data_IF_423573445013
#
_entry.id   IF_423573445013
#
_cell.length_a   1.000
_cell.length_b   1.000
_cell.length_c   1.000
_cell.angle_alpha   90.00
_cell.angle_beta   90.00
_cell.angle_gamma   90.00
#
_symmetry.space_group_name_H-M   'P 1'
#
loop_
_entity.id
_entity.type
_entity.pdbx_description
1 polymer ?
#
# COMPACT_ATOMS: atom_id res chain seq x y z
N UNK A 1 -11.22 -14.03 -2.79
CA UNK A 1 -10.34 -12.84 -2.37
C UNK A 1 -9.21 -13.47 -2.00
N UNK A 2 -8.74 -14.24 -1.14
CA UNK A 2 -7.30 -15.06 -0.70
C UNK A 2 -6.76 -15.70 -1.95
N UNK A 3 -7.24 -16.53 -2.53
CA UNK A 3 -7.17 -17.68 -3.56
C UNK A 3 -6.49 -16.70 -4.54
N UNK A 4 -6.88 -15.26 -5.10
CA UNK A 4 -6.71 -14.43 -6.00
C UNK A 4 -5.11 -13.66 -5.41
N UNK A 5 -4.89 -13.88 -4.14
CA UNK A 5 -3.70 -13.00 -3.82
C UNK A 5 -2.69 -14.31 -3.87
N UNK A 6 -3.07 -15.56 -3.37
CA UNK A 6 -2.53 -16.69 -3.71
C UNK A 6 -1.59 -17.32 -5.27
N UNK A 7 -2.21 -17.02 -5.92
CA UNK A 7 -2.18 -17.39 -7.69
C UNK A 7 -1.83 -16.41 -8.25
N UNK A 8 -2.64 -15.05 -8.30
CA UNK A 8 -1.75 -13.97 -9.05
C UNK A 8 -0.96 -12.77 -8.11
N UNK A 9 -0.78 -13.40 -6.95
CA UNK A 9 0.13 -12.21 -6.29
C UNK A 9 -0.56 -10.93 -5.49
N UNK A 10 -1.76 -10.81 -6.14
CA UNK A 10 -2.98 -9.33 -5.63
C UNK A 10 -4.13 -9.46 -5.55
N UNK A 11 -5.13 -8.90 -4.90
CA UNK A 11 -6.59 -8.46 -4.93
C UNK A 11 -7.10 -6.75 -4.79
N UNK A 12 -7.14 -6.33 -5.94
CA UNK A 12 -7.89 -5.52 -5.93
C UNK A 12 -9.45 -4.96 -5.33
N UNK A 13 -9.48 -4.38 -4.25
CA UNK A 13 -10.59 -3.58 -3.39
C UNK A 13 -10.56 -2.38 -3.64
N UNK A 14 -11.98 -2.16 -3.20
CA UNK A 14 -11.88 -0.35 -3.07
C UNK A 14 -12.70 0.09 -1.92
N UNK A 15 -11.80 0.81 -0.88
CA UNK A 15 -12.37 1.16 0.55
C UNK A 15 -12.47 2.59 0.68
N UNK A 16 -13.46 3.51 -0.35
CA UNK A 16 -13.64 5.07 0.19
C UNK A 16 -13.48 5.50 1.64
N UNK A 17 -14.15 4.42 2.72
CA UNK A 17 -14.17 4.84 3.69
C UNK A 17 -13.12 5.60 4.66
N UNK A 18 -11.95 4.95 4.24
CA UNK A 18 -10.53 5.43 4.65
C UNK A 18 -9.92 6.75 4.26
N UNK A 19 -10.71 6.97 3.86
CA UNK A 19 -10.53 8.67 2.89
C UNK A 19 -11.19 9.44 3.90
N UNK A 20 -12.40 9.25 4.96
CA UNK A 20 -12.95 9.77 5.54
C UNK A 20 -12.51 10.54 7.25
N UNK A 21 -11.56 9.47 7.42
CA UNK A 21 -10.56 8.92 8.77
C UNK A 21 -9.16 9.48 8.41
N UNK A 22 -8.75 9.84 7.37
CA UNK A 22 -7.26 10.39 6.67
C UNK A 22 -7.61 11.66 5.90
N UNK A 23 -8.01 12.28 6.29
CA UNK A 23 -8.19 14.15 5.30
C UNK A 23 -6.75 14.14 4.63
N UNK A 24 -7.15 15.16 3.39
CA UNK A 24 -5.62 15.74 2.75
C UNK A 24 -4.98 16.48 3.36
N UNK A 25 -4.89 17.33 4.31
CA UNK A 25 -4.84 18.27 5.34
C UNK A 25 -3.54 17.76 6.22
N UNK A 26 -4.55 16.28 6.97
CA UNK A 26 -3.17 15.61 7.37
C UNK A 26 -2.10 15.39 6.72
N UNK A 27 -1.97 15.63 5.52
CA UNK A 27 -0.51 15.87 4.40
C UNK A 27 0.29 16.82 4.34
N UNK A 28 -0.49 17.72 4.04
CA UNK A 28 0.50 18.85 4.25
C UNK A 28 1.34 19.34 5.64
N UNK A 29 1.11 18.54 6.35
CA UNK A 29 2.54 18.06 7.83
C UNK A 29 3.66 17.37 7.35
N UNK A 30 4.11 16.81 6.38
CA UNK A 30 4.82 15.80 5.89
C UNK A 30 6.31 16.27 5.56
N UNK A 31 6.19 17.86 5.70
CA UNK A 31 7.36 18.90 4.97
C UNK A 31 8.42 18.55 4.04
N UNK A 32 7.87 18.19 2.82
CA UNK A 32 8.23 17.53 1.72
C UNK A 32 9.41 16.27 1.23
N UNK A 33 8.72 15.79 2.36
CA UNK A 33 9.62 14.57 2.54
C UNK A 33 8.74 13.16 1.76
N UNK A 34 9.42 12.47 0.80
CA UNK A 34 9.20 11.68 -0.11
C UNK A 34 8.16 10.34 0.62
N UNK A 35 8.81 9.93 1.77
CA UNK A 35 8.61 8.61 2.42
C UNK A 35 8.69 9.06 3.55
N UNK A 36 7.87 8.91 4.84
CA UNK A 36 7.56 8.53 5.67
C UNK A 36 7.30 6.75 6.33
N UNK A 37 7.89 6.81 7.00
CA UNK A 37 7.89 5.28 7.92
C UNK A 37 7.28 5.38 9.33
N UNK A 38 6.77 4.53 10.01
CA UNK A 38 6.18 4.38 11.07
C UNK A 38 7.02 4.82 12.34
N UNK A 39 8.07 4.03 12.58
CA UNK A 39 8.90 3.72 13.54
C UNK A 39 10.03 4.92 13.40
N UNK A 40 10.48 5.36 12.48
CA UNK A 40 11.73 6.21 12.27
C UNK A 40 11.50 7.29 12.98
N UNK A 41 10.08 8.38 12.85
CA UNK A 41 10.07 9.86 12.99
C UNK A 41 9.35 9.97 14.03
N UNK A 42 9.47 11.42 15.03
CA UNK A 42 9.15 11.85 16.31
C UNK A 42 8.99 13.26 16.00
N UNK A 43 8.97 13.63 14.68
CA UNK A 43 8.43 14.65 14.53
C UNK A 43 6.96 14.64 13.36
N UNK A 44 6.75 13.55 13.02
CA UNK A 44 5.30 13.67 12.29
C UNK A 44 4.29 13.95 13.34
N UNK A 45 3.09 14.55 12.51
CA UNK A 45 2.18 14.76 13.49
C UNK A 45 1.79 13.33 14.13
N UNK A 46 1.46 13.20 15.34
CA UNK A 46 1.33 12.32 16.39
C UNK A 46 -0.32 11.94 16.26
N UNK A 47 -1.38 12.73 15.47
CA UNK A 47 -2.59 12.78 14.70
C UNK A 47 -2.76 12.09 13.63
N UNK A 48 -2.12 11.97 12.68
CA UNK A 48 -1.90 11.26 11.39
C UNK A 48 -1.66 10.11 11.86
N UNK A 49 -0.01 9.95 13.02
CA UNK A 49 -0.16 8.72 12.96
C UNK A 49 -0.85 7.71 13.88
N UNK A 50 -1.69 8.36 14.67
CA UNK A 50 -2.72 7.64 15.02
C UNK A 50 -3.53 7.00 14.00
N UNK A 51 -4.02 8.40 13.33
CA UNK A 51 -5.74 7.52 12.38
C UNK A 51 -4.63 6.37 11.25
N UNK A 52 -3.60 6.49 10.71
CA UNK A 52 -2.73 5.11 10.45
C UNK A 52 -2.99 3.93 10.91
N UNK A 53 -2.94 3.98 11.95
CA UNK A 53 -2.57 3.13 12.99
C UNK A 53 -4.01 2.27 13.63
N UNK A 54 -4.85 2.84 13.03
CA UNK A 54 -6.20 2.77 13.36
C UNK A 54 -6.44 2.23 11.80
N UNK A 55 -6.39 2.97 10.76
CA UNK A 55 -6.39 2.15 9.12
C UNK A 55 -5.64 0.87 9.19
N UNK A 56 -4.51 0.54 9.44
CA UNK A 56 -3.65 -0.65 9.70
C UNK A 56 -4.54 -1.40 11.21
N UNK A 57 -5.23 -1.45 11.81
CA UNK A 57 -5.54 -2.43 12.72
C UNK A 57 -7.10 -3.23 11.84
N UNK A 58 -7.98 -2.04 11.70
CA UNK A 58 -8.84 -2.26 10.28
C UNK A 58 -8.51 -3.10 9.35
N UNK A 59 -7.57 -2.84 8.49
CA UNK A 59 -7.59 -3.56 7.56
C UNK A 59 -7.38 -4.74 7.82
N UNK A 60 -6.16 -4.92 9.32
CA UNK A 60 -5.97 -6.32 9.59
C UNK A 60 -6.77 -7.52 9.92
N UNK A 61 -7.97 -6.66 11.13
CA UNK A 61 -9.51 -7.31 11.23
C UNK A 61 -10.30 -7.92 10.31
N UNK A 62 -10.18 -6.93 9.56
CA UNK A 62 -11.29 -6.79 8.22
C UNK A 62 -10.86 -8.11 7.35
N UNK A 63 -9.45 -7.79 6.83
CA UNK A 63 -9.03 -8.86 5.51
C UNK A 63 -8.13 -9.92 5.81
N UNK A 64 -6.99 -9.72 6.73
CA UNK A 64 -6.09 -10.84 6.89
C UNK A 64 -6.79 -11.47 8.17
N UNK A 65 -6.92 -11.22 9.11
CA UNK A 65 -7.22 -12.14 10.44
C UNK A 65 -8.09 -13.34 10.28
N UNK A 66 -9.13 -12.96 9.54
CA UNK A 66 -9.77 -13.93 9.59
C UNK A 66 -9.55 -15.15 8.39
N UNK A 67 -8.26 -15.11 7.84
CA UNK A 67 -8.02 -16.14 6.59
C UNK A 67 -6.54 -16.42 7.90
N UNK A 68 -5.96 -15.64 8.47
CA UNK A 68 -4.39 -15.82 9.26
C UNK A 68 -4.66 -15.35 10.55
N UNK A 69 -5.93 -16.28 11.52
CA UNK A 69 -5.58 -15.86 13.45
C UNK A 69 -4.76 -15.45 13.78
N UNK A 70 -3.55 -15.70 13.41
CA UNK A 70 -2.20 -15.73 14.26
C UNK A 70 -1.42 -14.38 13.57
N UNK A 71 -1.70 -13.66 12.57
CA UNK A 71 -1.14 -12.42 12.16
C UNK A 71 -1.17 -11.66 12.82
N UNK A 72 -0.15 -10.81 11.76
CA UNK A 72 0.10 -9.40 12.85
C UNK A 72 0.32 -8.33 12.55
N UNK A 73 0.38 -7.17 12.74
CA UNK A 73 0.48 -5.49 12.22
C UNK A 73 2.00 -5.66 12.57
N UNK A 74 2.39 -5.17 10.94
CA UNK A 74 4.20 -5.09 11.27
C UNK A 74 4.97 -3.25 11.35
N UNK A 75 4.73 -2.87 10.13
CA UNK A 75 5.12 -1.54 10.06
C UNK A 75 3.60 -0.83 9.12
N UNK A 76 4.12 0.50 8.60
CA UNK A 76 3.00 1.29 7.72
C UNK A 76 3.76 2.41 7.10
N UNK A 77 3.79 2.67 5.82
CA UNK A 77 4.80 3.94 5.43
C UNK A 77 3.74 4.54 4.36
N UNK A 78 3.98 5.55 4.07
CA UNK A 78 2.98 6.55 3.20
C UNK A 78 4.05 7.66 2.66
N UNK A 79 4.12 7.64 1.53
CA UNK A 79 4.43 7.93 0.38
C UNK A 79 4.12 9.60 0.08
N UNK A 80 4.22 10.62 0.06
CA UNK A 80 3.29 12.19 -0.73
C UNK A 80 4.57 12.50 -1.44
N UNK A 81 4.40 12.54 -2.92
CA UNK A 81 5.40 13.44 -3.71
C UNK A 81 5.37 12.65 -5.56
N UNK A 82 5.66 13.52 -6.25
CA UNK A 82 6.18 13.10 -7.09
C UNK A 82 7.53 12.20 -7.49
N UNK A 83 6.82 11.33 -8.46
CA UNK A 83 7.83 10.01 -8.54
C UNK A 83 8.13 10.20 -10.25
N UNK A 84 9.30 11.04 -10.37
CA UNK A 84 9.99 10.88 -11.61
C UNK A 84 10.29 9.37 -12.26
N UNK A 85 10.55 8.16 -11.99
CA UNK A 85 11.18 7.21 -12.04
C UNK A 85 10.54 6.40 -12.04
N UNK A 86 10.71 5.49 -13.16
CA UNK A 86 9.72 3.70 -12.59
C UNK A 86 10.57 3.14 -12.12
N UNK A 87 9.99 2.62 -11.77
CA UNK A 87 10.22 1.59 -10.77
C UNK A 87 10.84 0.01 -11.44
N UNK A 88 11.66 -0.35 -11.35
CA UNK A 88 11.57 -1.95 -11.61
C UNK A 88 11.07 -2.77 -11.08
N UNK A 89 10.62 -4.03 -11.61
CA UNK A 89 10.02 -5.20 -11.12
C UNK A 89 11.01 -5.68 -10.08
N UNK A 90 10.09 -5.81 -8.92
CA UNK A 90 10.42 -5.96 -7.46
C UNK A 90 9.57 -6.79 -6.44
N UNK A 91 10.25 -7.59 -5.58
CA UNK A 91 9.57 -8.09 -4.64
C UNK A 91 10.32 -7.78 -3.07
N UNK A 92 9.24 -7.60 -2.02
CA UNK A 92 9.86 -6.54 -1.16
C UNK A 92 9.91 -7.88 0.32
N UNK A 93 10.08 -9.27 -0.20
CA UNK A 93 10.04 -10.47 0.66
C UNK A 93 10.96 -10.60 1.64
N UNK A 94 12.11 -10.05 1.81
CA UNK A 94 13.31 -9.86 2.56
C UNK A 94 13.09 -8.98 3.77
N UNK A 95 11.28 -7.96 3.80
CA UNK A 95 11.61 -7.19 4.66
C UNK A 95 10.77 -7.83 6.23
N UNK A 96 10.41 -9.13 6.04
CA UNK A 96 10.06 -9.43 7.13
C UNK A 96 8.30 -9.40 7.27
N UNK A 97 7.85 -9.34 5.91
CA UNK A 97 6.54 -9.29 5.87
C UNK A 97 5.63 -9.89 5.04
N UNK A 98 4.98 -10.60 5.08
CA UNK A 98 4.35 -11.83 4.11
C UNK A 98 3.37 -11.17 3.04
N UNK A 99 2.74 -10.24 3.64
CA UNK A 99 1.41 -9.73 2.67
C UNK A 99 1.33 -8.10 2.94
N UNK A 100 1.11 -7.03 2.26
CA UNK A 100 0.41 -5.82 2.54
C UNK A 100 -0.50 -5.34 1.42
N UNK A 101 -1.44 -4.24 2.15
CA UNK A 101 -2.02 -3.25 1.71
C UNK A 101 -1.42 -2.00 1.16
N UNK A 102 -1.75 -1.60 -0.51
CA UNK A 102 -1.40 -0.44 -0.91
C UNK A 102 -2.64 0.28 -1.31
N UNK A 103 -2.81 1.49 -0.52
CA UNK A 103 -3.79 2.55 -0.29
C UNK A 103 -3.86 4.13 -0.76
N UNK A 104 -4.39 3.81 -2.03
CA UNK A 104 -4.65 5.15 -3.09
C UNK A 104 -5.31 6.73 -2.44
N UNK A 105 -4.51 7.54 -1.89
CA UNK A 105 -5.34 8.76 -1.78
C UNK A 105 -5.68 9.77 -2.58
N UNK A 106 -4.94 9.61 -4.02
CA UNK A 106 -5.22 9.94 -4.78
C UNK A 106 -4.97 9.09 -6.37
N UNK A 107 -6.29 9.94 -7.37
CA UNK A 107 -6.70 9.48 -8.33
C UNK A 107 -5.61 9.50 -9.64
N UNK A 108 -4.73 8.43 -10.43
CA UNK A 108 -4.46 9.07 -10.84
C UNK A 108 -4.97 8.60 -12.65
N UNK A 109 -3.93 9.18 -13.40
CA UNK A 109 -4.45 9.00 -14.95
C UNK A 109 -3.49 8.44 -15.67
N UNK A 110 -3.65 7.78 -17.17
CA UNK A 110 -2.86 7.91 -18.05
C UNK A 110 -1.71 8.88 -18.09
N UNK A 111 -2.32 10.00 -18.74
CA UNK A 111 -1.64 11.50 -18.87
C UNK A 111 -0.80 11.77 -18.22
N UNK A 112 -1.16 11.68 -17.30
CA UNK A 112 -0.25 11.77 -15.50
C UNK A 112 0.73 11.01 -15.36
N UNK A 113 0.87 9.58 -15.57
CA UNK A 113 1.30 8.38 -15.00
C UNK A 113 1.11 8.04 -13.89
N UNK A 114 1.74 7.26 -12.99
CA UNK A 114 1.53 6.83 -11.54
C UNK A 114 0.78 5.68 -11.58
N UNK A 115 1.10 4.63 -12.29
CA UNK A 115 0.33 3.36 -12.47
C UNK A 115 0.90 2.74 -11.62
N UNK A 116 0.04 1.49 -11.02
CA UNK A 116 0.69 0.06 -10.45
C UNK A 116 0.48 -1.20 -11.15
N UNK A 117 1.43 -1.70 -11.58
CA UNK A 117 1.49 -3.02 -11.81
C UNK A 117 2.26 -4.36 -11.65
N UNK A 118 1.49 -5.85 -11.50
CA UNK A 118 1.72 -6.91 -11.15
C UNK A 118 2.10 -7.64 -12.02
N UNK A 119 2.79 -8.63 -11.89
CA UNK A 119 3.14 -9.84 -12.84
C UNK A 119 3.66 -11.22 -11.65
N UNK A 120 3.23 -11.77 -12.42
CA UNK A 120 3.45 -13.58 -11.54
C UNK A 120 3.47 -14.23 -12.88
N UNK A 121 4.16 -15.53 -12.57
CA UNK A 121 4.14 -16.93 -13.33
C UNK A 121 3.54 -16.62 -14.75
N UNK A 122 2.72 -16.53 -15.55
CA UNK A 122 1.62 -16.62 -15.83
C UNK A 122 1.23 -15.40 -16.80
N UNK A 123 1.15 -14.19 -15.89
CA UNK A 123 0.55 -12.77 -16.89
C UNK A 123 1.21 -11.76 -15.74
N UNK A 124 0.21 -10.79 -16.02
CA UNK A 124 0.62 -9.35 -16.13
C UNK A 124 -0.51 -8.70 -16.07
N UNK A 125 -0.66 -7.65 -14.69
CA UNK A 125 -2.03 -6.72 -15.14
C UNK A 125 -1.41 -4.87 -14.51
N UNK A 126 -2.05 -4.01 -15.18
CA UNK A 126 -1.67 -2.69 -14.75
C UNK A 126 -3.02 -1.78 -14.50
N UNK A 127 -2.97 -0.96 -13.56
CA UNK A 127 -3.88 -0.22 -13.13
C UNK A 127 -3.99 0.89 -13.03
N UNK A 128 -4.22 2.25 -13.19
CA UNK A 128 -4.42 3.34 -12.91
C UNK A 128 -5.36 3.63 -11.73
N UNK A 129 -4.93 3.66 -10.90
CA UNK A 129 -5.42 3.77 -9.47
C UNK A 129 -6.39 4.94 -9.25
N UNK A 130 -7.21 5.02 -8.67
CA UNK A 130 -8.49 5.65 -8.54
C UNK A 130 -8.42 6.09 -6.59
N UNK A 131 -8.50 7.55 -6.08
CA UNK A 131 -8.78 7.70 -5.08
C UNK A 131 -9.67 6.46 -4.18
N UNK A 132 -9.49 5.83 -3.45
CA UNK A 132 -9.91 5.06 -2.46
C UNK A 132 -9.48 3.48 -2.94
N UNK A 133 -8.95 3.33 -4.02
CA UNK A 133 -8.73 2.11 -4.35
C UNK A 133 -7.42 0.98 -3.42
N UNK A 134 -7.58 -0.17 -3.15
CA UNK A 134 -6.66 -0.88 -2.08
C UNK A 134 -6.32 -2.14 -2.58
N UNK A 135 -5.30 -2.07 -3.08
CA UNK A 135 -4.71 -3.34 -3.80
C UNK A 135 -4.25 -4.40 -2.56
N UNK A 136 -4.57 -5.54 -2.34
CA UNK A 136 -3.83 -6.23 -0.83
C UNK A 136 -2.89 -7.17 -2.32
N UNK A 137 -1.26 -6.82 -1.80
CA UNK A 137 0.25 -7.77 -2.67
C UNK A 137 0.55 -8.89 -1.54
N UNK A 138 0.96 -10.25 -2.33
CA UNK A 138 1.61 -11.08 -1.66
C UNK A 138 3.08 -10.63 -1.84
N UNK A 139 3.65 -10.64 -0.54
CA UNK A 139 5.54 -10.35 -0.93
C UNK A 139 5.68 -11.53 -0.41
N UNK A 140 5.77 -12.36 -1.82
CA UNK A 140 6.86 -13.59 -1.82
C UNK A 140 7.39 -14.01 -3.29
N UNK A 141 8.39 -14.59 -3.33
CA UNK A 141 9.10 -14.96 -4.66
C UNK A 141 7.81 -15.26 -5.68
N UNK A 142 8.35 -15.13 -6.69
CA UNK A 142 7.07 -15.64 -7.73
C UNK A 142 5.98 -14.18 -7.91
N UNK A 143 5.87 -13.49 -7.64
CA UNK A 143 4.91 -12.19 -7.69
C UNK A 143 5.81 -10.75 -7.53
N UNK A 144 5.93 -10.08 -8.72
CA UNK A 144 6.04 -8.79 -8.67
C UNK A 144 5.20 -7.41 -9.02
N UNK A 145 6.13 -6.35 -8.40
CA UNK A 145 5.26 -5.44 -8.46
C UNK A 145 6.37 -4.25 -8.59
N UNK A 146 5.11 -3.25 -9.44
CA UNK A 146 6.03 -2.03 -9.92
C UNK A 146 5.31 -0.59 -9.91
N UNK A 147 5.63 0.40 -9.11
CA UNK A 147 4.76 1.76 -9.88
C UNK A 147 5.64 2.58 -10.95
N UNK A 148 4.75 3.05 -11.82
CA UNK A 148 5.16 3.89 -12.62
C UNK A 148 5.48 5.41 -12.09
N UNK A 149 6.26 5.90 -12.93
CA UNK A 149 6.75 7.45 -12.42
C UNK A 149 4.79 8.13 -12.84
N UNK A 150 5.31 9.39 -11.81
CA UNK A 150 3.95 10.33 -12.33
C UNK A 150 4.80 11.87 -12.23
N UNK A 151 3.59 12.41 -12.77
CA UNK A 151 3.75 14.21 -13.11
C UNK A 151 2.96 14.87 -11.98
N UNK A 152 2.19 14.11 -11.16
CA UNK A 152 1.58 14.90 -10.23
C UNK A 152 1.70 14.31 -8.80
N UNK A 153 1.52 15.13 -7.78
CA UNK A 153 1.37 14.50 -6.51
C UNK A 153 0.24 13.01 -6.42
N UNK A 154 1.51 12.46 -5.86
CA UNK A 154 0.69 10.91 -5.74
C UNK A 154 0.99 10.24 -4.07
N UNK A 155 0.00 10.03 -3.53
CA UNK A 155 0.16 10.00 -1.78
C UNK A 155 -0.61 8.44 -1.84
N UNK A 156 0.12 7.67 -1.70
CA UNK A 156 0.04 6.18 -1.50
C UNK A 156 0.44 5.64 0.18
N UNK A 157 -0.10 4.62 1.10
CA UNK A 157 -0.01 4.12 1.81
C UNK A 157 0.15 2.64 1.63
N UNK A 158 1.13 2.21 2.66
CA UNK A 158 0.93 0.75 2.73
C UNK A 158 0.78 0.31 3.78
N UNK A 159 0.63 -0.78 4.12
CA UNK A 159 0.18 -1.09 5.68
C UNK A 159 1.03 -2.85 5.41
N UNK A 160 1.50 -3.36 6.32
CA UNK A 160 2.16 -4.56 5.84
C UNK A 160 2.11 -5.26 7.60
N UNK A 161 1.86 -6.44 6.87
CA UNK A 161 1.18 -7.84 7.72
C UNK A 161 2.23 -8.93 7.54
N UNK A 162 2.20 -9.58 8.80
CA UNK A 162 3.22 -10.91 9.05
C UNK A 162 2.04 -11.88 9.11
N UNK A 163 1.83 -12.94 8.31
CA UNK A 163 0.57 -14.21 8.17
C UNK A 163 0.86 -15.14 9.05
N UNK A 164 2.14 -15.25 9.99
CA UNK A 164 2.64 -16.11 10.61
C UNK A 164 1.63 -17.76 9.96
N UNK A 165 1.81 -17.53 9.09
CA UNK A 165 1.06 -18.85 8.50
C UNK A 165 2.13 -20.38 8.20
N UNK A 166 1.65 -21.25 9.66
CA UNK A 166 2.18 -22.10 9.47
C UNK A 166 1.86 -23.43 8.40
#
# INVERSE_FOLDING_TARGET
MIKDVETKGYVKLYEPGINDLIEIDDYTLLNNEDRLRDNSRTDVNTFLRQKLDVVHTFLHQKYIKPTYPNSECTYWNIWDGVDRDNEGWHTDFMEGYDVFFLYYFDTTKEETGGHIAFKWEDGEAQFQPVKGDLFLVANKRGFWHKAGATDIQRRVASFNFKTNAI
#
